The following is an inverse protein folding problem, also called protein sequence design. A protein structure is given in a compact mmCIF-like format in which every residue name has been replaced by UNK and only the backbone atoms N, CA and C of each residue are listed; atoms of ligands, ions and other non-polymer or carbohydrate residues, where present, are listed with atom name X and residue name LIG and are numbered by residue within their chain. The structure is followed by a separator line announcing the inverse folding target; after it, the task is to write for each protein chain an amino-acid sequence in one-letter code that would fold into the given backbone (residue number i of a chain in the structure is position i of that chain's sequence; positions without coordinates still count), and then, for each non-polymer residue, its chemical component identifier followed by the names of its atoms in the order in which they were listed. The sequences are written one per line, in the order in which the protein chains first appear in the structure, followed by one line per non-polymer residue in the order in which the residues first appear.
data_IF_460251514876
#
_entry.id   IF_460251514876
#
_cell.length_a   1.000
_cell.length_b   1.000
_cell.length_c   1.000
_cell.angle_alpha   90.00
_cell.angle_beta   90.00
_cell.angle_gamma   90.00
#
_symmetry.space_group_name_H-M   'P 1'
#
loop_
_entity.id
_entity.type
_entity.pdbx_description
1 polymer ?
#
# COMPACT_ATOMS: atom_id res chain seq x y z
N UNK A 1 70.26 -18.58 76.31
CA UNK A 1 70.39 -17.54 74.36
C UNK A 1 68.97 -17.35 74.23
N UNK A 2 69.05 -16.15 74.17
CA UNK A 2 67.45 -15.38 74.33
C UNK A 2 67.05 -15.09 72.60
N UNK A 3 65.98 -15.49 72.53
CA UNK A 3 65.04 -15.58 71.44
C UNK A 3 64.34 -14.59 71.07
N UNK A 4 64.52 -13.58 70.47
CA UNK A 4 63.60 -12.43 69.75
C UNK A 4 62.57 -12.83 69.88
N UNK A 5 61.10 -12.23 69.63
CA UNK A 5 59.95 -12.64 68.94
C UNK A 5 59.92 -12.24 67.48
N UNK A 6 59.23 -12.66 66.77
CA UNK A 6 59.42 -12.11 65.56
C UNK A 6 58.44 -11.09 65.14
N UNK A 7 59.25 -10.63 64.32
CA UNK A 7 58.39 -9.06 63.44
C UNK A 7 57.16 -9.47 62.78
N UNK A 8 56.12 -8.56 63.31
CA UNK A 8 55.04 -8.46 62.48
C UNK A 8 54.92 -8.63 61.52
N UNK A 9 53.72 -9.01 60.35
CA UNK A 9 54.12 -8.61 58.60
C UNK A 9 54.11 -6.87 58.39
N UNK A 10 54.28 -6.36 57.60
CA UNK A 10 53.89 -5.02 57.06
C UNK A 10 52.50 -4.78 56.71
N UNK A 11 51.74 -3.68 57.06
CA UNK A 11 50.19 -3.49 56.70
C UNK A 11 50.30 -3.47 54.87
N UNK A 12 49.39 -4.02 54.89
CA UNK A 12 48.54 -4.03 53.45
C UNK A 12 48.64 -2.95 52.99
N UNK A 13 48.61 -2.15 51.47
CA UNK A 13 49.10 -1.58 50.82
C UNK A 13 46.90 -0.88 50.88
N UNK A 14 46.46 -0.32 51.50
CA UNK A 14 45.27 0.13 51.36
C UNK A 14 44.82 1.00 49.90
N UNK A 15 45.00 0.48 49.75
CA UNK A 15 44.70 1.49 47.89
C UNK A 15 43.67 0.77 47.26
N UNK A 16 42.41 1.26 47.96
CA UNK A 16 40.96 1.25 47.59
C UNK A 16 40.95 2.20 45.84
N UNK A 17 40.42 1.10 45.31
CA UNK A 17 40.61 0.99 43.82
C UNK A 17 39.12 2.91 44.25
N UNK A 18 39.11 3.80 42.95
CA UNK A 18 38.39 4.81 43.16
C UNK A 18 36.81 4.35 43.09
N UNK A 19 36.22 5.20 43.89
CA UNK A 19 35.02 4.63 43.35
C UNK A 19 34.04 5.09 41.88
N UNK A 20 33.37 4.13 42.03
CA UNK A 20 32.81 3.72 40.31
C UNK A 20 32.01 4.93 40.17
N UNK A 21 31.73 6.10 38.80
CA UNK A 21 31.24 7.05 38.96
C UNK A 21 29.56 6.75 38.68
N UNK A 22 28.92 7.54 39.23
CA UNK A 22 27.54 7.25 39.66
C UNK A 22 26.96 7.01 37.99
N UNK A 23 25.94 5.83 38.24
CA UNK A 23 25.01 5.73 37.19
C UNK A 23 24.35 7.17 36.28
N UNK A 24 24.62 7.08 34.87
CA UNK A 24 24.04 8.26 34.44
C UNK A 24 22.43 7.75 34.81
N UNK A 25 21.50 9.55 35.09
CA UNK A 25 20.04 9.64 35.51
C UNK A 25 19.32 9.41 34.13
N UNK A 26 18.93 8.18 33.76
CA UNK A 26 18.25 7.90 33.12
C UNK A 26 16.46 8.27 33.94
N UNK A 27 15.87 8.76 33.07
CA UNK A 27 14.39 8.45 33.47
C UNK A 27 13.53 7.58 33.23
N UNK A 28 12.80 6.56 34.12
CA UNK A 28 12.27 5.21 33.80
C UNK A 28 11.24 5.10 33.35
N UNK A 29 11.48 4.42 31.97
CA UNK A 29 10.29 4.28 30.77
C UNK A 29 8.93 3.56 30.88
N UNK A 30 8.15 3.68 30.37
CA UNK A 30 6.67 2.83 31.14
C UNK A 30 6.55 1.30 30.22
N UNK A 31 7.17 0.53 31.58
CA UNK A 31 7.10 -0.92 31.48
C UNK A 31 6.10 -1.02 31.59
N UNK A 32 4.88 -0.78 31.68
CA UNK A 32 3.78 -0.97 31.50
C UNK A 32 2.56 -1.38 30.49
N UNK A 33 1.97 -2.21 29.61
CA UNK A 33 0.97 -2.31 29.01
C UNK A 33 1.95 -1.65 27.53
N UNK A 34 2.54 -2.36 27.59
CA UNK A 34 3.54 -2.13 25.90
C UNK A 34 2.42 -2.74 24.66
N UNK A 35 2.04 -3.94 25.20
CA UNK A 35 1.27 -4.69 24.38
C UNK A 35 0.19 -4.46 23.75
N UNK A 36 -0.56 -3.65 24.86
CA UNK A 36 -1.80 -3.02 24.19
C UNK A 36 -1.50 -1.70 23.94
N UNK A 37 -0.11 -1.01 23.98
CA UNK A 37 -0.41 0.07 23.15
C UNK A 37 -0.04 -0.09 21.47
N UNK A 38 0.93 -0.80 21.63
CA UNK A 38 1.43 -1.14 19.91
C UNK A 38 0.23 -2.00 19.07
N UNK A 39 -0.55 -2.77 20.27
CA UNK A 39 -1.92 -3.48 19.45
C UNK A 39 -2.58 -2.42 18.73
N UNK A 40 -3.29 -1.05 19.72
CA UNK A 40 -4.04 -0.32 18.99
C UNK A 40 -3.28 0.50 17.92
N UNK A 41 -2.03 0.63 17.90
CA UNK A 41 -1.80 1.49 16.81
C UNK A 41 -1.36 0.73 15.75
N UNK A 42 -1.54 -0.16 15.90
CA UNK A 42 -1.21 -1.18 14.16
C UNK A 42 -2.85 -1.22 13.99
N UNK A 43 -3.67 -1.81 14.89
CA UNK A 43 -5.31 -1.68 14.45
C UNK A 43 -5.81 -0.42 14.18
N UNK A 44 -5.28 0.81 14.22
CA UNK A 44 -5.75 1.72 14.05
C UNK A 44 -5.28 1.88 12.58
N UNK A 45 -3.55 1.63 12.14
CA UNK A 45 -2.87 1.54 10.86
C UNK A 45 -3.76 1.05 9.82
N UNK A 46 -3.88 -0.33 10.02
CA UNK A 46 -5.11 -1.73 9.38
C UNK A 46 -6.21 -1.00 8.95
N UNK A 47 -7.19 -0.13 9.93
CA UNK A 47 -8.40 0.36 9.41
C UNK A 47 -7.75 1.82 8.43
N UNK A 48 -6.89 2.81 8.58
CA UNK A 48 -6.55 3.77 7.83
C UNK A 48 -6.14 3.05 6.26
N UNK A 49 -5.10 1.49 6.64
CA UNK A 49 -4.70 1.14 5.25
C UNK A 49 -5.82 0.65 4.57
N UNK A 50 -6.64 0.05 5.23
CA UNK A 50 -7.82 -0.73 4.69
C UNK A 50 -8.77 0.67 3.58
N UNK A 51 -9.17 1.61 4.19
CA UNK A 51 -9.76 2.95 3.71
C UNK A 51 -9.06 3.31 2.55
N UNK A 52 -7.74 3.17 2.59
CA UNK A 52 -7.08 4.26 1.33
C UNK A 52 -6.96 2.89 0.31
N UNK A 53 -7.12 1.77 0.83
CA UNK A 53 -7.26 0.38 -0.31
C UNK A 53 -8.50 0.73 -0.94
N UNK A 54 -9.23 0.92 -0.35
CA UNK A 54 -10.79 0.94 -0.90
C UNK A 54 -10.95 2.41 -1.95
N UNK A 55 -10.71 3.03 -1.35
CA UNK A 55 -10.47 4.59 -2.05
C UNK A 55 -9.69 4.35 -3.35
N UNK A 56 -8.42 4.09 -3.25
CA UNK A 56 -7.55 3.82 -4.37
C UNK A 56 -8.11 3.14 -5.96
N UNK A 57 -9.02 1.65 -5.12
CA UNK A 57 -9.67 0.74 -6.35
C UNK A 57 -10.81 2.08 -6.67
N UNK A 58 -11.32 2.33 -6.01
CA UNK A 58 -12.97 3.75 -6.10
C UNK A 58 -12.30 4.05 -7.21
N UNK A 59 -11.25 5.40 -7.01
CA UNK A 59 -10.65 6.56 -7.91
C UNK A 59 -9.91 5.61 -9.28
N UNK A 60 -8.99 5.04 -8.78
CA UNK A 60 -8.01 4.70 -9.93
C UNK A 60 -9.01 3.46 -10.86
N UNK A 61 -9.73 2.57 -10.56
CA UNK A 61 -10.31 1.80 -11.61
C UNK A 61 -11.89 1.80 -11.37
N UNK A 62 -12.58 2.24 -10.60
CA UNK A 62 -14.00 2.48 -10.78
C UNK A 62 -14.36 3.93 -11.50
N UNK A 63 -14.22 4.90 -11.94
CA UNK A 63 -13.65 6.13 -11.72
C UNK A 63 -13.50 5.67 -13.68
N UNK A 64 -12.43 5.63 -13.88
CA UNK A 64 -12.20 5.92 -15.55
C UNK A 64 -12.98 4.64 -16.17
N UNK A 65 -13.23 3.24 -15.34
CA UNK A 65 -14.01 2.41 -15.91
C UNK A 65 -15.60 3.09 -16.35
N UNK A 66 -16.62 3.73 -15.68
CA UNK A 66 -17.33 4.50 -16.00
C UNK A 66 -17.74 6.02 -16.65
N UNK A 67 -16.24 6.28 -16.56
CA UNK A 67 -16.10 7.66 -17.57
C UNK A 67 -15.67 6.81 -18.64
N UNK A 68 -15.23 6.01 -18.96
CA UNK A 68 -15.32 5.55 -20.26
C UNK A 68 -16.63 5.00 -20.80
N UNK A 69 -17.37 4.35 -20.34
CA UNK A 69 -18.38 3.52 -20.37
C UNK A 69 -19.21 4.85 -20.82
N UNK A 70 -19.53 5.49 -20.09
CA UNK A 70 -20.49 6.83 -20.36
C UNK A 70 -19.78 7.54 -21.84
N UNK A 71 -18.59 7.77 -22.01
CA UNK A 71 -18.08 8.39 -23.05
C UNK A 71 -18.74 7.56 -24.44
N UNK A 72 -18.54 6.06 -24.10
CA UNK A 72 -19.01 5.11 -25.37
C UNK A 72 -20.12 5.00 -25.34
N UNK A 73 -21.32 5.48 -24.54
CA UNK A 73 -22.44 5.46 -24.65
C UNK A 73 -23.11 6.90 -25.48
N UNK A 74 -22.25 7.29 -24.96
CA UNK A 74 -22.60 8.89 -25.40
C UNK A 74 -22.46 9.39 -26.84
N UNK A 75 -21.15 8.66 -27.60
CA UNK A 75 -20.98 8.57 -29.05
C UNK A 75 -22.36 7.84 -29.62
N UNK A 76 -22.81 7.15 -29.36
CA UNK A 76 -23.62 6.61 -29.81
C UNK A 76 -24.13 6.22 -31.49
N UNK A 77 -22.94 6.20 -31.95
CA UNK A 77 -22.69 5.32 -33.12
C UNK A 77 -23.28 3.62 -33.40
N UNK A 78 -24.06 3.41 -32.57
CA UNK A 78 -24.65 1.71 -32.56
C UNK A 78 -24.65 1.38 -33.89
N UNK A 79 -25.19 2.47 -34.99
CA UNK A 79 -25.82 2.19 -36.46
C UNK A 79 -25.05 2.01 -36.84
N UNK A 80 -23.90 2.99 -36.94
CA UNK A 80 -22.49 2.48 -37.57
C UNK A 80 -21.70 1.47 -37.81
N UNK A 81 -21.79 0.93 -36.23
CA UNK A 81 -20.69 0.11 -35.79
C UNK A 81 -21.47 -1.50 -35.96
N UNK A 82 -22.87 -1.40 -36.06
CA UNK A 82 -23.89 -2.52 -36.62
C UNK A 82 -23.97 -3.08 -38.08
N UNK A 83 -23.85 -2.08 -38.67
CA UNK A 83 -23.66 -1.55 -39.94
C UNK A 83 -22.11 -2.33 -40.66
N UNK A 84 -20.83 -1.99 -39.77
CA UNK A 84 -19.88 -2.85 -40.40
C UNK A 84 -19.59 -4.14 -39.57
N UNK A 85 -20.19 -4.14 -38.55
CA UNK A 85 -20.13 -5.73 -38.48
C UNK A 85 -21.11 -6.47 -39.08
N UNK A 86 -22.36 -6.07 -39.66
CA UNK A 86 -22.91 -7.20 -40.47
C UNK A 86 -22.31 -6.91 -41.81
N UNK A 87 -21.52 -6.14 -42.39
CA UNK A 87 -20.70 -5.95 -43.53
C UNK A 87 -19.54 -7.11 -43.34
N UNK A 88 -19.06 -7.20 -42.21
CA UNK A 88 -17.96 -8.40 -41.67
C UNK A 88 -18.38 -9.56 -41.69
N UNK A 89 -19.49 -9.98 -41.73
CA UNK A 89 -20.49 -11.10 -41.85
C UNK A 89 -20.58 -12.12 -39.97
N UNK A 90 -20.63 -11.16 -38.83
CA UNK A 90 -20.50 -11.46 -37.84
C UNK A 90 -21.64 -12.17 -37.15
N UNK A 91 -23.17 -11.35 -37.81
CA UNK A 91 -24.07 -11.67 -37.70
C UNK A 91 -24.47 -13.10 -38.65
N UNK A 92 -25.17 -14.25 -38.21
CA UNK A 92 -25.56 -15.35 -38.33
C UNK A 92 -27.26 -15.03 -39.34
N UNK A 93 -27.76 -13.87 -38.62
CA UNK A 93 -29.48 -13.86 -39.19
C UNK A 93 -29.47 -12.68 -40.36
N UNK A 94 -28.02 -11.67 -40.82
CA UNK A 94 -28.02 -11.06 -42.34
C UNK A 94 -27.38 -11.51 -43.04
N UNK A 95 -27.66 -12.35 -43.96
CA UNK A 95 -26.87 -12.78 -45.13
C UNK A 95 -26.11 -11.82 -45.75
N UNK A 96 -24.95 -11.70 -45.95
CA UNK A 96 -23.84 -10.65 -46.72
C UNK A 96 -24.25 -10.62 -47.69
N UNK A 97 -25.67 -11.05 -48.82
CA UNK A 97 -26.27 -10.53 -50.02
C UNK A 97 -27.03 -9.66 -49.83
N UNK A 98 -27.89 -9.83 -48.43
CA UNK A 98 -28.82 -8.27 -48.27
C UNK A 98 -28.35 -7.50 -48.14
N UNK A 99 -27.34 -7.12 -47.84
CA UNK A 99 -26.43 -6.00 -47.79
C UNK A 99 -26.12 -5.40 -49.26
N UNK A 100 -27.34 -4.41 -49.53
CA UNK A 100 -26.96 -3.90 -50.90
C UNK A 100 -26.04 -2.49 -50.30
N UNK A 101 -25.04 -2.46 -51.07
CA UNK A 101 -24.15 -1.19 -51.32
C UNK A 101 -24.65 -0.36 -50.97
N UNK A 102 -24.98 0.27 -50.26
CA UNK A 102 -25.28 2.24 -50.30
C UNK A 102 -24.63 3.20 -50.38
N UNK A 103 -22.92 2.51 -50.83
CA UNK A 103 -21.91 3.17 -50.69
C UNK A 103 -22.26 4.62 -51.99
N UNK A 104 -23.45 4.47 -52.82
CA UNK A 104 -23.57 5.07 -53.67
C UNK A 104 -24.44 6.54 -53.38
N UNK A 105 -25.31 6.36 -52.15
CA UNK A 105 -25.70 7.36 -51.46
C UNK A 105 -25.49 8.77 -50.82
N UNK A 106 -24.04 8.02 -50.15
CA UNK A 106 -23.38 9.08 -49.28
C UNK A 106 -22.62 10.07 -50.63
N UNK A 107 -22.08 10.30 -51.52
CA UNK A 107 -21.24 10.56 -52.56
C UNK A 107 -22.66 11.14 -53.03
N UNK A 108 -23.36 11.73 -53.18
CA UNK A 108 -24.30 12.58 -53.87
C UNK A 108 -24.91 13.50 -53.07
N UNK A 109 -24.28 13.80 -52.26
CA UNK A 109 -24.67 15.27 -51.21
C UNK A 109 -23.33 16.35 -50.96
N UNK A 110 -22.21 15.79 -51.60
CA UNK A 110 -21.22 16.58 -51.63
C UNK A 110 -20.87 17.64 -52.82
#
# INVERSE_FOLDING_TARGET
MSSCPPQPPPPCPQTCPPPLPPPPCYVKPIMRRLHRTQTKKIIAQALLASMLAGSCVYFFIGVPRKAKYREYYAKGEFEDWADEMARKGLFQSVPKESLIDNQQKKNKYI
#
